data_IF_955752446648
#
_entry.id   IF_955752446648
#
_cell.length_a   1.000
_cell.length_b   1.000
_cell.length_c   1.000
_cell.angle_alpha   90.00
_cell.angle_beta   90.00
_cell.angle_gamma   90.00
#
_symmetry.space_group_name_H-M   'P 1'
#
loop_
_entity.id
_entity.type
_entity.pdbx_description
1 polymer ?
#
# COMPACT_ATOMS: atom_id res chain seq x y z
N UNK A 1 -51.62 28.92 26.61
CA UNK A 1 -51.39 28.28 25.78
C UNK A 1 -49.56 28.06 25.07
N UNK A 2 -48.99 27.51 26.52
CA UNK A 2 -47.61 27.98 26.45
C UNK A 2 -46.76 26.70 27.11
N UNK A 3 -47.28 25.92 27.55
CA UNK A 3 -46.50 24.52 27.94
C UNK A 3 -46.12 23.18 27.23
N UNK A 4 -46.70 23.42 26.13
CA UNK A 4 -46.49 21.86 25.40
C UNK A 4 -45.69 22.44 24.08
N UNK A 5 -44.89 23.47 23.72
CA UNK A 5 -43.76 23.59 22.59
C UNK A 5 -42.03 23.56 23.83
N UNK A 6 -42.15 23.54 25.20
CA UNK A 6 -41.21 23.39 25.77
C UNK A 6 -40.94 21.54 25.63
N UNK A 7 -41.64 21.08 26.11
CA UNK A 7 -41.36 19.21 26.49
C UNK A 7 -40.91 18.84 24.93
N UNK A 8 -41.47 19.39 23.78
CA UNK A 8 -41.57 18.95 22.89
C UNK A 8 -39.51 19.22 22.34
N UNK A 9 -38.95 20.36 22.57
CA UNK A 9 -37.63 20.69 22.34
C UNK A 9 -36.65 19.88 23.10
N UNK A 10 -36.90 19.32 24.26
CA UNK A 10 -36.57 18.93 25.31
C UNK A 10 -36.13 17.53 25.21
N UNK A 11 -37.63 16.81 24.24
CA UNK A 11 -37.22 15.14 23.51
C UNK A 11 -36.59 15.25 22.29
N UNK A 12 -36.77 15.99 21.52
CA UNK A 12 -35.72 16.41 20.48
C UNK A 12 -34.04 16.62 20.86
N UNK A 13 -33.76 16.96 22.05
CA UNK A 13 -32.35 17.16 22.25
C UNK A 13 -32.26 16.17 22.90
N UNK A 14 -32.64 15.57 23.89
CA UNK A 14 -32.36 13.75 24.10
C UNK A 14 -31.94 12.99 23.37
N UNK A 15 -32.96 12.84 22.07
CA UNK A 15 -32.66 11.78 21.19
C UNK A 15 -31.66 12.26 20.52
N UNK A 16 -31.67 13.21 20.20
CA UNK A 16 -30.05 13.80 19.32
C UNK A 16 -28.92 13.91 20.25
N UNK A 17 -29.09 13.56 21.44
CA UNK A 17 -27.39 13.17 22.48
C UNK A 17 -27.59 11.63 22.88
N UNK A 18 -28.36 10.57 22.58
CA UNK A 18 -28.60 9.54 22.29
C UNK A 18 -27.86 8.72 20.75
N UNK A 19 -27.83 9.89 20.19
CA UNK A 19 -27.59 9.51 18.41
C UNK A 19 -25.70 9.53 18.72
N UNK A 20 -25.54 10.38 19.45
CA UNK A 20 -24.12 10.20 19.41
C UNK A 20 -23.19 9.30 19.98
N UNK A 21 -23.93 8.14 20.76
CA UNK A 21 -23.52 7.43 21.45
C UNK A 21 -23.61 6.05 20.80
N UNK A 22 -24.06 5.97 19.55
CA UNK A 22 -24.10 4.83 18.73
C UNK A 22 -23.42 4.87 17.37
N UNK A 23 -22.23 5.74 17.55
CA UNK A 23 -21.42 6.01 16.68
C UNK A 23 -20.12 6.19 17.29
N UNK A 24 -19.64 5.90 18.39
CA UNK A 24 -18.02 5.39 19.29
C UNK A 24 -17.65 4.28 18.36
N UNK A 25 -16.69 4.87 17.56
CA UNK A 25 -15.81 4.18 16.74
C UNK A 25 -15.16 2.91 18.16
N UNK A 26 -15.71 1.28 18.13
CA UNK A 26 -15.34 0.53 18.26
C UNK A 26 -13.80 -0.09 18.02
N UNK A 27 -12.96 0.88 18.90
CA UNK A 27 -11.40 0.41 18.35
C UNK A 27 -10.89 1.77 19.26
N UNK A 28 -9.88 1.41 19.93
CA UNK A 28 -9.15 2.40 20.80
C UNK A 28 -7.69 2.53 20.03
N UNK A 29 -7.99 2.42 18.17
CA UNK A 29 -6.80 2.44 18.08
C UNK A 29 -6.02 3.72 17.86
N UNK A 30 -4.90 3.97 18.56
CA UNK A 30 -4.42 5.06 19.09
C UNK A 30 -3.66 5.98 17.39
N UNK A 31 -4.48 6.88 17.14
CA UNK A 31 -4.28 7.38 15.55
C UNK A 31 -2.76 7.79 15.35
N UNK A 32 -2.22 6.96 14.42
CA UNK A 32 -0.40 7.49 14.41
C UNK A 32 -0.02 8.82 14.32
N UNK A 33 0.94 8.74 14.89
CA UNK A 33 1.53 10.04 15.15
C UNK A 33 1.61 10.75 13.34
N UNK A 34 0.94 11.66 12.91
CA UNK A 34 0.98 11.82 11.78
C UNK A 34 2.39 12.72 11.44
N UNK A 35 2.99 13.29 12.00
CA UNK A 35 4.71 13.24 11.64
C UNK A 35 5.28 12.15 11.47
N UNK A 36 5.20 11.57 12.05
CA UNK A 36 6.22 10.25 12.06
C UNK A 36 5.64 9.15 11.07
N UNK A 37 4.74 9.84 10.42
CA UNK A 37 4.31 8.78 9.37
C UNK A 37 4.26 9.47 8.05
N UNK A 38 4.18 10.66 8.04
CA UNK A 38 4.89 11.60 7.15
C UNK A 38 6.14 11.35 6.52
N UNK A 39 7.11 11.72 7.57
CA UNK A 39 8.68 11.44 7.50
C UNK A 39 8.87 10.03 6.69
N UNK A 40 8.03 9.04 7.61
CA UNK A 40 8.32 7.47 7.24
C UNK A 40 7.60 7.36 5.23
N UNK A 41 6.35 7.81 5.06
CA UNK A 41 6.22 7.84 3.67
C UNK A 41 7.46 8.62 2.68
N UNK A 42 7.49 9.79 3.18
CA UNK A 42 8.49 10.23 2.30
C UNK A 42 9.84 8.94 2.00
N UNK A 43 10.35 8.84 3.51
CA UNK A 43 11.19 7.99 3.30
C UNK A 43 11.51 6.53 2.21
N UNK A 44 10.41 5.77 2.55
CA UNK A 44 9.77 5.15 0.97
C UNK A 44 9.64 5.39 -0.24
N UNK A 45 9.50 6.41 -0.34
CA UNK A 45 9.12 6.73 -1.31
C UNK A 45 10.70 7.52 -1.88
N UNK A 46 10.68 8.14 -1.34
CA UNK A 46 12.84 8.71 -1.50
C UNK A 46 13.43 7.48 -1.65
N UNK A 47 13.56 6.46 -1.15
CA UNK A 47 14.35 5.18 -0.95
C UNK A 47 13.88 4.32 -2.26
N UNK A 48 12.64 4.27 -2.79
CA UNK A 48 12.58 3.09 -3.90
C UNK A 48 12.80 3.89 -5.32
N UNK A 49 12.55 5.10 -5.50
CA UNK A 49 12.15 6.35 -6.66
C UNK A 49 13.74 6.67 -6.76
N UNK A 50 14.64 7.36 -6.08
CA UNK A 50 15.54 7.71 -6.07
C UNK A 50 16.78 7.10 -5.45
N UNK A 51 16.94 6.20 -4.78
CA UNK A 51 18.19 5.34 -4.40
C UNK A 51 18.05 4.32 -5.45
N UNK A 52 16.61 3.71 -5.26
CA UNK A 52 16.81 2.24 -6.22
C UNK A 52 16.61 2.85 -7.37
N UNK A 53 15.55 3.66 -8.09
CA UNK A 53 15.09 4.04 -9.08
C UNK A 53 14.25 3.87 -10.28
N UNK A 54 14.63 3.45 -11.54
CA UNK A 54 13.98 2.89 -12.48
C UNK A 54 13.49 0.86 -11.68
N UNK A 55 12.44 0.72 -11.87
CA UNK A 55 12.41 -0.75 -11.66
C UNK A 55 11.19 -1.27 -12.60
N UNK A 56 11.64 -2.17 -13.35
CA UNK A 56 10.68 -3.17 -14.27
C UNK A 56 11.50 -4.23 -15.07
N UNK A 57 11.24 -5.04 -16.08
CA UNK A 57 11.52 -6.13 -16.88
C UNK A 57 13.01 -5.81 -16.90
N UNK A 58 13.37 -4.47 -17.49
CA UNK A 58 14.80 -4.44 -17.89
C UNK A 58 15.77 -4.07 -16.93
N UNK A 59 15.04 -3.77 -15.61
CA UNK A 59 15.87 -3.70 -14.58
C UNK A 59 16.14 -4.41 -13.58
N UNK A 60 16.00 -6.28 -13.43
CA UNK A 60 15.70 -6.93 -12.77
C UNK A 60 16.41 -7.12 -11.43
N UNK A 61 17.89 -6.77 -11.43
CA UNK A 61 18.42 -5.67 -10.49
C UNK A 61 18.15 -5.01 -9.56
N UNK A 62 17.28 -3.96 -10.23
CA UNK A 62 16.38 -3.11 -9.54
C UNK A 62 15.10 -3.51 -9.16
N UNK A 63 13.96 -4.08 -9.28
CA UNK A 63 13.32 -5.10 -8.96
C UNK A 63 13.55 -5.73 -7.47
N UNK A 64 14.75 -7.03 -7.79
CA UNK A 64 15.09 -7.96 -6.79
C UNK A 64 15.84 -6.93 -5.50
N UNK A 65 16.14 -5.48 -5.48
CA UNK A 65 16.31 -4.61 -4.45
C UNK A 65 15.45 -4.09 -4.04
N UNK A 66 13.80 -3.91 -4.75
CA UNK A 66 12.95 -2.91 -4.23
C UNK A 66 12.04 -4.48 -3.64
N UNK A 67 12.08 -5.41 -4.10
CA UNK A 67 11.64 -6.83 -3.29
C UNK A 67 12.41 -7.03 -1.98
N UNK A 68 13.62 -6.68 -1.74
CA UNK A 68 14.34 -6.94 -0.69
C UNK A 68 13.98 -5.96 0.37
N UNK A 69 13.80 -4.66 -0.22
CA UNK A 69 13.25 -3.62 0.93
C UNK A 69 11.84 -3.97 1.57
N UNK A 70 10.86 -3.86 0.67
CA UNK A 70 9.51 -4.27 1.06
C UNK A 70 9.94 -5.30 2.11
N UNK A 71 10.05 -6.40 1.48
CA UNK A 71 10.09 -7.82 2.45
C UNK A 71 10.89 -7.27 4.22
N UNK A 72 12.06 -6.97 4.17
CA UNK A 72 12.87 -6.32 4.93
C UNK A 72 11.71 -5.59 5.96
N UNK A 73 10.96 -4.23 5.56
CA UNK A 73 10.11 -3.50 5.76
C UNK A 73 9.34 -4.38 6.79
N UNK A 74 8.41 -5.75 5.91
CA UNK A 74 7.21 -6.07 6.58
C UNK A 74 7.86 -7.04 7.87
N UNK A 75 9.28 -7.90 7.80
CA UNK A 75 9.74 -9.14 8.50
C UNK A 75 9.51 -7.96 9.79
N UNK A 76 10.55 -6.83 9.71
CA UNK A 76 10.92 -5.99 10.70
C UNK A 76 9.57 -5.05 11.56
N UNK A 77 8.49 -5.33 10.49
CA UNK A 77 7.06 -5.18 11.69
C UNK A 77 6.57 -6.47 12.22
N UNK A 78 7.42 -7.40 11.74
CA UNK A 78 6.51 -9.13 12.72
C UNK A 78 6.07 -9.68 11.46
N UNK A 79 5.64 -9.22 10.55
CA UNK A 79 4.93 -10.05 9.56
C UNK A 79 5.82 -11.33 8.69
N UNK A 80 5.38 -12.53 8.54
CA UNK A 80 5.77 -13.54 7.57
C UNK A 80 5.55 -12.98 6.33
N UNK A 81 6.48 -12.69 5.25
CA UNK A 81 6.56 -12.72 3.56
C UNK A 81 6.61 -13.62 3.40
N UNK A 82 5.62 -14.14 2.13
CA UNK A 82 5.73 -15.37 1.14
C UNK A 82 6.55 -14.93 0.23
N UNK A 83 7.51 -14.97 -0.80
CA UNK A 83 7.32 -14.56 -2.38
C UNK A 83 6.66 -15.76 -3.40
N UNK A 84 5.48 -15.34 -4.08
CA UNK A 84 5.15 -16.08 -4.69
C UNK A 84 5.71 -15.18 -6.04
N UNK A 85 6.49 -16.73 -6.71
CA UNK A 85 7.39 -16.36 -7.99
C UNK A 85 6.55 -16.03 -9.54
N UNK A 86 6.50 -15.44 -10.43
CA UNK A 86 5.77 -14.99 -11.43
C UNK A 86 7.32 -15.32 -12.76
N UNK A 87 7.22 -16.01 -13.67
CA UNK A 87 8.11 -16.39 -14.52
C UNK A 87 7.95 -14.88 -15.58
N UNK A 88 9.02 -14.57 -15.75
CA UNK A 88 9.14 -13.45 -16.84
C UNK A 88 9.59 -13.88 -18.09
N UNK A 89 9.13 -14.57 -18.77
CA UNK A 89 9.60 -14.98 -20.37
C UNK A 89 10.50 -13.83 -21.53
N UNK A 90 11.48 -14.14 -21.98
CA UNK A 90 12.36 -13.40 -22.99
C UNK A 90 11.24 -12.69 -23.93
N UNK A 91 10.86 -11.91 -24.13
CA UNK A 91 10.07 -10.66 -25.05
C UNK A 91 11.02 -10.34 -26.02
N UNK A 92 10.45 -10.43 -27.45
CA UNK A 92 11.15 -9.92 -28.40
C UNK A 92 11.04 -8.64 -29.01
N UNK A 93 9.63 -8.04 -28.55
CA UNK A 93 9.21 -6.87 -28.70
C UNK A 93 10.44 -5.46 -28.61
N UNK A 94 10.69 -5.66 -27.95
CA UNK A 94 12.25 -4.87 -26.58
C UNK A 94 13.31 -5.41 -27.10
N UNK A 95 13.37 -6.73 -27.33
CA UNK A 95 14.23 -7.21 -28.16
C UNK A 95 15.47 -7.40 -26.33
N UNK A 96 15.61 -7.02 -25.30
CA UNK A 96 16.19 -7.40 -24.45
C UNK A 96 15.82 -8.14 -22.73
N UNK A 97 14.94 -8.71 -22.75
CA UNK A 97 14.39 -9.18 -21.41
C UNK A 97 14.74 -10.44 -21.57
N UNK A 98 15.89 -11.03 -20.34
CA UNK A 98 16.31 -12.07 -20.70
C UNK A 98 15.03 -12.69 -20.01
N UNK A 99 15.30 -14.12 -19.98
CA UNK A 99 14.43 -14.85 -18.84
C UNK A 99 14.49 -14.76 -17.45
N UNK A 100 13.70 -13.92 -16.44
CA UNK A 100 14.13 -13.89 -14.86
C UNK A 100 12.56 -14.89 -14.42
N UNK A 101 12.73 -14.24 -12.34
CA UNK A 101 11.91 -14.48 -11.80
C UNK A 101 11.46 -13.14 -11.55
N UNK A 102 10.11 -12.78 -11.23
CA UNK A 102 9.61 -11.42 -10.52
C UNK A 102 9.12 -12.39 -9.37
N UNK A 103 8.96 -11.54 -8.00
CA UNK A 103 7.81 -12.17 -7.13
C UNK A 103 6.62 -11.00 -6.52
N UNK A 104 5.57 -11.67 -6.48
CA UNK A 104 4.70 -11.27 -5.55
C UNK A 104 5.26 -10.83 -4.02
N UNK A 105 4.86 -10.22 -3.01
CA UNK A 105 5.38 -10.19 -2.00
C UNK A 105 3.70 -10.22 -0.67
N UNK A 106 3.75 -11.13 -0.58
CA UNK A 106 2.65 -11.79 0.39
C UNK A 106 2.88 -11.98 1.65
N UNK A 107 2.07 -10.96 2.37
CA UNK A 107 1.89 -11.13 4.07
C UNK A 107 0.84 -10.87 4.31
N UNK A 108 0.18 -11.64 5.87
CA UNK A 108 -0.74 -11.69 6.40
C UNK A 108 -1.28 -11.68 7.86
N UNK A 109 -1.76 -10.70 7.98
CA UNK A 109 -2.47 -10.06 9.36
C UNK A 109 -3.58 -10.80 9.40
N UNK A 110 -3.65 -11.56 10.47
CA UNK A 110 -4.72 -12.93 10.94
C UNK A 110 -5.42 -12.28 11.40
N UNK A 111 -7.05 -12.38 11.48
CA UNK A 111 -7.78 -11.37 12.29
C UNK A 111 -8.31 -13.00 13.49
N UNK A 112 -8.99 -11.96 14.24
CA UNK A 112 -9.53 -12.55 15.36
C UNK A 112 -10.86 -13.38 15.74
N UNK A 113 -11.58 -12.98 14.05
CA UNK A 113 -13.33 -13.85 13.87
C UNK A 113 -13.09 -15.18 13.54
N UNK A 114 -13.17 -16.08 14.10
CA UNK A 114 -13.63 -17.50 13.85
C UNK A 114 -14.07 -18.19 12.83
N UNK A 115 -14.60 -17.23 11.57
CA UNK A 115 -15.35 -17.07 10.03
C UNK A 115 -14.56 -15.68 9.67
N UNK A 116 -12.63 -15.71 10.03
CA UNK A 116 -12.70 -14.64 9.13
C UNK A 116 -13.09 -14.27 7.79
N UNK A 117 -13.13 -13.10 6.86
CA UNK A 117 -13.16 -12.87 5.65
C UNK A 117 -11.50 -12.10 5.11
N UNK A 118 -10.92 -12.09 3.98
CA UNK A 118 -10.23 -11.53 3.58
C UNK A 118 -10.38 -10.35 3.12
N UNK A 119 -9.29 -9.01 3.52
CA UNK A 119 -9.14 -7.65 3.00
C UNK A 119 -8.10 -8.12 2.48
N UNK A 120 -8.16 -7.47 1.19
CA UNK A 120 -6.55 -7.34 0.72
C UNK A 120 -6.33 -6.07 0.32
N UNK A 121 -4.85 -5.41 0.66
CA UNK A 121 -4.51 -4.37 -0.01
C UNK A 121 -3.31 -4.44 -0.16
N UNK A 122 -3.19 -4.15 -1.63
CA UNK A 122 -1.90 -4.07 -2.65
C UNK A 122 -1.30 -3.21 -3.28
N UNK A 123 -0.62 -2.84 -3.65
CA UNK A 123 0.51 -2.00 -4.45
C UNK A 123 1.70 -2.33 -5.67
N UNK A 124 1.21 -2.62 -6.67
CA UNK A 124 2.28 -2.32 -7.67
C UNK A 124 3.68 -2.33 -7.00
N UNK A 125 4.84 -2.70 -7.39
CA UNK A 125 6.30 -2.14 -6.94
C UNK A 125 7.29 -1.70 -8.12
N UNK A 126 6.84 -2.13 -9.05
CA UNK A 126 7.36 -1.95 -10.62
C UNK A 126 7.27 -0.45 -10.80
N UNK A 127 7.65 -0.23 -12.16
CA UNK A 127 7.21 0.91 -12.87
C UNK A 127 7.35 0.95 -14.40
N UNK A 128 7.16 1.95 -14.74
CA UNK A 128 6.61 1.99 -16.17
C UNK A 128 8.21 2.10 -17.13
N UNK A 129 8.27 1.32 -18.10
CA UNK A 129 9.80 1.72 -18.73
C UNK A 129 9.39 3.19 -19.34
N UNK A 130 10.52 3.51 -19.39
CA UNK A 130 10.63 5.30 -19.38
C UNK A 130 10.92 4.72 -21.15
N UNK A 131 10.30 5.49 -21.95
CA UNK A 131 10.74 5.58 -23.33
C UNK A 131 10.95 7.18 -24.22
N UNK A 132 11.76 7.06 -24.82
CA UNK A 132 12.38 8.33 -25.33
C UNK A 132 11.28 8.76 -26.65
N UNK A 133 10.46 7.62 -27.45
CA UNK A 133 9.34 7.96 -28.11
C UNK A 133 7.96 7.66 -28.34
N UNK A 134 7.29 8.35 -26.99
CA UNK A 134 6.23 8.04 -26.94
C UNK A 134 5.18 8.62 -27.43
N UNK A 135 5.40 9.57 -28.40
CA UNK A 135 4.95 10.05 -29.47
C UNK A 135 4.91 9.35 -30.68
N UNK A 136 5.96 9.13 -30.96
CA UNK A 136 6.41 8.62 -32.44
C UNK A 136 6.15 7.75 -32.87
N UNK A 137 5.36 6.65 -32.86
CA UNK A 137 4.85 5.00 -33.25
C UNK A 137 6.14 4.52 -33.53
N UNK A 138 7.06 4.44 -32.90
CA UNK A 138 8.16 3.72 -33.31
C UNK A 138 8.33 2.52 -32.42
N UNK A 139 9.63 1.84 -32.08
CA UNK A 139 9.48 0.40 -31.32
C UNK A 139 9.97 1.91 -30.19
N UNK A 140 8.95 1.20 -29.34
CA UNK A 140 9.44 1.57 -27.74
C UNK A 140 10.92 0.92 -27.40
N UNK A 141 11.70 2.09 -27.00
CA UNK A 141 13.48 2.10 -26.23
C UNK A 141 12.93 2.47 -25.03
N UNK A 142 13.72 1.74 -23.97
CA UNK A 142 13.99 2.42 -22.81
C UNK A 142 14.82 3.81 -22.87
N UNK A 143 14.24 4.50 -22.13
CA UNK A 143 14.67 5.87 -21.93
C UNK A 143 16.05 5.66 -21.01
N UNK A 144 17.05 6.86 -21.28
CA UNK A 144 18.18 7.16 -20.61
C UNK A 144 18.30 7.64 -19.62
N UNK A 145 16.92 8.43 -19.42
CA UNK A 145 16.51 9.15 -17.71
C UNK A 145 15.83 8.09 -17.19
N UNK A 146 15.43 7.24 -17.41
CA UNK A 146 14.50 6.10 -16.64
C UNK A 146 13.31 6.78 -16.40
N UNK A 147 12.39 5.95 -15.24
CA UNK A 147 11.40 6.21 -14.93
C UNK A 147 11.55 6.11 -13.36
N UNK A 148 11.77 7.06 -12.21
CA UNK A 148 12.01 6.66 -10.77
C UNK A 148 10.45 6.27 -10.46
N UNK A 149 9.19 6.48 -11.28
CA UNK A 149 8.10 5.76 -10.50
C UNK A 149 7.48 6.06 -8.75
N UNK A 150 7.53 7.75 -8.70
CA UNK A 150 8.02 8.19 -6.97
C UNK A 150 6.23 8.01 -7.02
N UNK A 151 5.15 8.56 -7.95
CA UNK A 151 3.77 8.81 -7.73
C UNK A 151 3.33 7.31 -8.46
N UNK A 152 3.90 6.62 -9.12
CA UNK A 152 3.39 5.27 -10.03
C UNK A 152 4.34 4.30 -9.88
N UNK A 153 4.47 3.43 -8.64
CA UNK A 153 3.72 3.55 -7.64
C UNK A 153 4.75 3.45 -6.26
N UNK A 154 5.80 4.09 -5.83
CA UNK A 154 6.50 3.94 -4.68
C UNK A 154 5.41 4.74 -3.95
N UNK A 155 4.74 5.35 -4.21
CA UNK A 155 3.42 5.98 -3.12
C UNK A 155 2.74 4.96 -3.02
N UNK A 156 1.96 5.10 -3.05
CA UNK A 156 1.61 3.26 -3.04
C UNK A 156 2.07 2.32 -2.38
N UNK A 157 3.28 1.74 -2.18
CA UNK A 157 4.21 0.81 -1.43
C UNK A 157 4.42 1.93 -0.18
N UNK A 158 4.55 2.76 -0.31
CA UNK A 158 4.88 3.80 1.21
C UNK A 158 3.08 3.44 1.74
N UNK A 159 2.25 4.13 1.62
CA UNK A 159 1.01 3.32 2.21
C UNK A 159 0.87 2.50 2.31
N UNK A 160 1.39 1.57 1.75
CA UNK A 160 0.99 0.15 1.99
C UNK A 160 1.61 -0.39 3.09
N UNK A 161 3.03 0.08 3.03
CA UNK A 161 4.08 -0.49 4.43
C UNK A 161 3.45 0.17 5.70
N UNK A 162 3.32 1.78 5.55
CA UNK A 162 2.86 2.36 6.81
C UNK A 162 1.03 1.82 6.98
N UNK A 163 0.56 1.16 6.60
CA UNK A 163 -1.15 0.51 6.73
C UNK A 163 0.02 -0.32 7.45
N UNK A 164 0.80 -1.69 6.62
CA UNK A 164 1.11 -2.68 7.86
C UNK A 164 1.73 -1.91 9.08
N UNK A 165 2.20 -1.30 9.34
CA UNK A 165 2.82 -0.57 10.51
C UNK A 165 1.79 -0.42 11.54
N UNK A 166 0.79 0.10 10.68
CA UNK A 166 -0.70 0.45 11.91
C UNK A 166 -1.02 -0.67 12.33
N UNK A 167 -1.36 -1.41 11.35
CA UNK A 167 -2.13 -2.94 11.87
C UNK A 167 -1.15 -3.81 12.75
N UNK A 168 0.38 -3.73 12.53
CA UNK A 168 1.12 -3.85 13.36
C UNK A 168 0.95 -4.43 14.76
N UNK A 169 0.85 -3.06 15.09
CA UNK A 169 0.22 -2.72 16.69
C UNK A 169 -1.35 -2.98 16.91
N UNK A 170 -2.06 -3.33 16.18
CA UNK A 170 -3.97 -3.74 16.14
C UNK A 170 -4.07 -5.26 16.26
N UNK A 171 -5.46 -5.14 16.78
CA UNK A 171 -5.94 -6.40 16.60
C UNK A 171 -6.88 -6.53 15.24
N UNK A 172 -7.12 -6.97 14.26
CA UNK A 172 -7.95 -7.04 13.29
C UNK A 172 -9.31 -7.93 13.28
N UNK A 173 -10.52 -7.77 13.17
CA UNK A 173 -11.55 -8.58 13.20
C UNK A 173 -11.35 -10.08 12.54
N UNK A 174 -10.90 -9.16 10.65
CA UNK A 174 -10.63 -9.78 9.74
C UNK A 174 -9.28 -10.70 9.32
N UNK A 175 -9.19 -11.23 8.38
CA UNK A 175 -7.42 -11.05 8.05
C UNK A 175 -7.53 -10.00 7.24
N UNK A 176 -6.25 -10.00 6.71
CA UNK A 176 -5.42 -8.75 5.95
C UNK A 176 -4.47 -8.90 5.79
N UNK A 177 -4.48 -9.36 3.96
CA UNK A 177 -3.53 -9.81 3.09
C UNK A 177 -2.98 -8.54 2.87
N UNK A 178 -1.45 -7.83 2.74
CA UNK A 178 -0.87 -7.11 2.31
C UNK A 178 -0.52 -7.77 1.08
N UNK A 179 -0.05 -7.20 -0.16
CA UNK A 179 0.95 -7.80 -1.46
C UNK A 179 0.83 -6.79 -2.53
#
# INVERSE_FOLDING_TARGET
MTFRLGLLIVVVCIALSSCSKLFSPRGSGEIPDTDQTETLLKAHVFHLADTIGERNVYHPGSMERSARYIEQKLEGMGYAVTRQAVHIPPSGEFGAVKDWTAYNLIAIKKGTSPQPKMLIVGAHYDTKVGMDNWHDHGPARPSRTGTPGANDNASGVAALLETARALAATSTLHDVCLA
#
